data_IF_364183248609
#
_entry.id   IF_364183248609
#
_cell.length_a   1.000
_cell.length_b   1.000
_cell.length_c   1.000
_cell.angle_alpha   90.00
_cell.angle_beta   90.00
_cell.angle_gamma   90.00
#
_symmetry.space_group_name_H-M   'P 1'
#
loop_
_entity.id
_entity.type
_entity.pdbx_description
1 polymer ?
#
# COMPACT_ATOMS: atom_id res chain seq x y z
N UNK A 1 5.19 -14.20 -11.35
CA UNK A 1 5.03 -13.02 -10.53
C UNK A 1 4.52 -13.23 -9.13
N UNK A 2 5.57 -12.72 -8.05
CA UNK A 2 4.58 -13.01 -6.55
C UNK A 2 4.37 -11.81 -5.79
N UNK A 3 3.26 -11.47 -5.40
CA UNK A 3 2.79 -10.55 -4.52
C UNK A 3 3.43 -10.36 -3.38
N UNK A 4 4.33 -9.16 -2.70
CA UNK A 4 4.54 -9.23 -1.18
C UNK A 4 4.21 -8.14 -0.69
N UNK A 5 4.86 -7.89 0.29
CA UNK A 5 4.56 -6.80 1.63
C UNK A 5 5.27 -6.00 2.19
N UNK A 6 5.18 -5.00 2.11
CA UNK A 6 6.07 -3.72 2.73
C UNK A 6 6.41 -4.47 4.64
N UNK A 7 5.46 -5.06 4.74
CA UNK A 7 5.74 -6.20 6.54
C UNK A 7 6.99 -6.88 6.03
N UNK A 8 7.84 -7.29 5.51
CA UNK A 8 9.00 -7.62 4.82
C UNK A 8 10.43 -6.72 5.67
N UNK A 9 9.66 -5.35 5.92
CA UNK A 9 10.71 -4.31 6.66
C UNK A 9 10.58 -4.33 8.09
N UNK A 10 11.11 -3.51 9.10
CA UNK A 10 11.01 -3.35 10.08
C UNK A 10 10.21 -2.49 10.45
N UNK A 11 10.00 -1.34 9.19
CA UNK A 11 8.75 -0.42 9.77
C UNK A 11 9.66 0.57 10.32
N UNK A 12 10.99 0.80 10.68
CA UNK A 12 11.46 1.95 11.42
C UNK A 12 12.18 2.88 10.62
N UNK A 13 12.56 2.75 9.39
CA UNK A 13 13.60 3.76 8.96
C UNK A 13 12.54 5.10 9.10
N UNK A 14 13.34 6.58 9.21
CA UNK A 14 12.65 7.65 9.84
C UNK A 14 11.66 8.29 8.83
N UNK A 15 10.48 8.84 9.20
CA UNK A 15 9.45 9.18 8.09
C UNK A 15 10.23 10.66 7.21
N UNK A 16 9.64 10.50 6.00
CA UNK A 16 10.62 10.98 4.66
C UNK A 16 11.64 10.48 4.16
N UNK A 17 11.81 9.21 4.36
CA UNK A 17 13.04 8.20 3.86
C UNK A 17 11.96 7.03 3.29
N UNK A 18 12.42 7.02 2.24
CA UNK A 18 11.70 4.98 1.54
C UNK A 18 12.43 4.10 1.68
N UNK A 19 11.81 3.13 1.65
CA UNK A 19 12.69 2.05 1.90
C UNK A 19 12.90 1.49 0.18
N UNK A 20 14.15 0.99 -0.12
CA UNK A 20 14.59 0.56 -1.16
C UNK A 20 14.30 -0.65 -1.65
N UNK A 21 14.44 -1.20 -2.96
CA UNK A 21 14.03 -2.27 -3.15
C UNK A 21 15.72 -3.36 -2.51
N UNK A 22 16.92 -2.89 -2.07
CA UNK A 22 18.00 -3.68 -1.97
C UNK A 22 17.97 -3.36 -0.57
N UNK A 23 16.84 -2.67 0.48
CA UNK A 23 17.13 -2.74 1.89
C UNK A 23 16.83 -4.00 2.76
N UNK A 24 17.52 -4.40 3.61
CA UNK A 24 17.44 -5.78 4.28
C UNK A 24 16.08 -6.23 4.75
N UNK A 25 15.46 -6.78 4.34
CA UNK A 25 14.04 -7.59 4.82
C UNK A 25 14.37 -7.68 6.84
N UNK A 26 13.83 -7.44 7.42
CA UNK A 26 13.64 -7.81 8.53
C UNK A 26 11.84 -7.81 9.21
N UNK A 27 11.61 -8.64 8.74
CA UNK A 27 9.69 -9.13 9.18
C UNK A 27 9.37 -8.92 10.63
N UNK A 28 8.80 -8.21 11.34
CA UNK A 28 8.47 -8.03 12.59
C UNK A 28 7.34 -8.76 13.11
N UNK A 29 6.77 -8.98 12.07
CA UNK A 29 5.29 -10.02 12.27
C UNK A 29 5.20 -11.43 11.76
N UNK A 30 4.64 -12.20 11.74
CA UNK A 30 4.58 -13.53 11.24
C UNK A 30 4.00 -13.44 9.77
N UNK A 31 2.93 -12.75 9.52
CA UNK A 31 2.74 -12.43 7.76
C UNK A 31 3.73 -11.45 7.11
N UNK A 32 4.72 -10.92 8.04
CA UNK A 32 5.87 -10.44 6.75
C UNK A 32 7.32 -11.53 6.97
N UNK A 33 6.82 -12.69 7.97
CA UNK A 33 8.13 -13.75 7.77
C UNK A 33 7.55 -14.58 6.60
N UNK A 34 6.34 -14.58 6.86
CA UNK A 34 5.48 -16.12 5.61
C UNK A 34 5.60 -15.15 4.27
N UNK A 35 5.20 -13.63 4.10
CA UNK A 35 5.81 -13.49 2.78
C UNK A 35 7.17 -13.30 2.17
N UNK A 36 8.63 -13.31 3.23
CA UNK A 36 9.42 -13.05 2.91
C UNK A 36 9.82 -14.22 3.18
N UNK A 37 9.63 -15.73 3.27
CA UNK A 37 9.98 -16.91 3.48
C UNK A 37 9.76 -16.96 1.55
N UNK A 38 8.21 -16.93 1.18
CA UNK A 38 7.80 -16.63 0.00
C UNK A 38 8.57 -16.44 -1.11
N UNK A 39 9.19 -15.14 -0.52
CA UNK A 39 9.94 -14.47 -1.91
C UNK A 39 11.32 -15.37 -2.00
N UNK A 40 11.72 -16.00 -0.97
CA UNK A 40 13.15 -16.48 -1.33
C UNK A 40 12.40 -18.04 -1.64
N UNK A 41 11.86 -18.61 -1.31
CA UNK A 41 11.28 -20.01 -2.31
C UNK A 41 11.50 -19.45 -3.58
N UNK A 42 10.70 -18.16 -3.90
CA UNK A 42 10.53 -18.13 -5.24
C UNK A 42 12.24 -17.58 -6.24
N UNK A 43 13.03 -17.05 -5.30
CA UNK A 43 14.24 -16.70 -5.47
C UNK A 43 14.89 -18.44 -6.13
N UNK A 44 14.96 -18.85 -4.85
CA UNK A 44 15.99 -20.39 -5.22
C UNK A 44 15.25 -21.21 -6.11
N UNK A 45 14.05 -21.34 -6.77
CA UNK A 45 12.97 -21.83 -7.97
C UNK A 45 13.42 -21.56 -9.22
N UNK A 46 13.76 -19.80 -9.56
CA UNK A 46 13.74 -19.25 -10.64
C UNK A 46 14.91 -18.16 -10.71
N UNK A 47 15.30 -17.99 -11.82
CA UNK A 47 15.88 -16.96 -12.06
C UNK A 47 15.22 -15.55 -12.62
N UNK A 48 13.89 -16.14 -13.26
CA UNK A 48 12.87 -15.71 -14.03
C UNK A 48 11.64 -15.36 -13.16
N UNK A 49 12.13 -14.00 -12.00
CA UNK A 49 10.88 -13.93 -11.62
C UNK A 49 10.42 -12.27 -11.40
N UNK A 50 9.27 -11.96 -11.28
CA UNK A 50 8.94 -10.56 -10.43
C UNK A 50 8.32 -10.65 -9.24
N UNK A 51 8.84 -10.12 -8.44
CA UNK A 51 8.10 -10.24 -6.63
C UNK A 51 8.00 -8.36 -6.81
N UNK A 52 6.98 -8.58 -6.29
CA UNK A 52 6.49 -6.80 -6.44
C UNK A 52 5.71 -6.62 -4.94
N UNK A 53 6.58 -5.93 -3.80
CA UNK A 53 6.11 -5.40 -2.65
C UNK A 53 5.14 -4.48 -2.47
N UNK A 54 3.89 -4.44 -2.01
CA UNK A 54 3.05 -3.50 -2.37
C UNK A 54 2.66 -3.41 -0.38
N UNK A 55 1.82 -2.21 -0.49
CA UNK A 55 1.12 -1.93 0.94
C UNK A 55 -0.38 -0.89 0.83
N UNK A 56 -1.24 -1.36 1.63
CA UNK A 56 -2.23 -0.57 2.06
C UNK A 56 -3.61 -0.58 0.80
N UNK A 57 -3.28 -2.38 0.40
CA UNK A 57 -4.25 -2.18 -0.93
C UNK A 57 -5.52 -2.11 -0.37
N UNK A 58 -6.08 -1.66 -1.80
CA UNK A 58 -7.81 -1.36 -1.92
C UNK A 58 -8.62 -1.76 -3.20
N UNK A 59 -9.21 -2.14 -3.27
CA UNK A 59 -9.88 -2.19 -4.22
C UNK A 59 -11.95 -2.82 -4.09
N UNK A 60 -12.50 -3.20 -5.69
CA UNK A 60 -14.07 -2.82 -5.87
C UNK A 60 -14.23 -4.65 -5.35
N UNK A 61 -13.70 -5.34 -4.94
CA UNK A 61 -13.77 -6.78 -3.90
C UNK A 61 -12.97 -7.21 -2.42
N UNK A 62 -14.43 -7.51 -1.85
CA UNK A 62 -13.12 -7.83 -0.39
C UNK A 62 -13.57 -7.14 0.58
N UNK A 63 -13.21 -7.06 1.75
CA UNK A 63 -12.77 -5.69 2.73
C UNK A 63 -11.68 -5.10 2.82
N UNK A 64 -12.06 -3.98 2.60
CA UNK A 64 -10.67 -2.94 2.79
C UNK A 64 -10.93 -1.88 3.59
N UNK A 65 -9.35 -0.61 3.90
CA UNK A 65 -9.91 0.29 4.35
C UNK A 65 -11.28 1.50 3.59
N UNK A 66 -10.77 1.51 2.73
CA UNK A 66 -12.10 2.68 2.06
C UNK A 66 -13.75 1.88 2.07
N UNK A 67 -13.80 0.73 2.26
CA UNK A 67 -15.23 0.47 2.60
C UNK A 67 -15.53 -0.04 4.01
N UNK A 68 -14.73 0.70 4.72
CA UNK A 68 -14.06 0.57 6.37
C UNK A 68 -14.78 1.81 6.47
N UNK A 69 -14.24 2.77 6.11
CA UNK A 69 -14.65 4.04 6.49
C UNK A 69 -15.52 4.85 5.94
N UNK A 70 -16.29 3.99 4.65
CA UNK A 70 -17.17 4.53 3.77
C UNK A 70 -18.98 4.09 5.21
N UNK A 71 -18.42 2.70 5.30
CA UNK A 71 -19.40 2.13 6.28
C UNK A 71 -19.75 2.23 7.56
N UNK A 72 -18.33 3.12 8.12
CA UNK A 72 -18.20 3.69 9.36
C UNK A 72 -19.39 5.11 9.35
N UNK A 73 -19.20 6.00 8.50
CA UNK A 73 -19.79 6.97 8.23
C UNK A 73 -20.80 7.21 8.11
N UNK A 74 -21.81 5.96 7.81
CA UNK A 74 -23.22 5.89 7.71
C UNK A 74 -23.86 5.83 9.28
N UNK A 75 -23.13 5.82 10.39
CA UNK A 75 -23.41 5.59 11.60
C UNK A 75 -22.40 5.89 12.75
N UNK A 76 -21.48 7.16 12.36
CA UNK A 76 -20.85 8.11 12.87
C UNK A 76 -20.57 8.81 12.41
N UNK A 77 -20.36 10.23 13.37
CA UNK A 77 -20.26 11.76 12.85
C UNK A 77 -18.70 12.04 13.20
N UNK A 78 -18.18 10.96 13.71
CA UNK A 78 -16.95 11.38 13.98
C UNK A 78 -15.95 10.02 14.32
N UNK A 79 -15.22 9.98 13.59
CA UNK A 79 -14.13 9.33 13.25
C UNK A 79 -12.95 9.41 13.49
N UNK A 80 -11.63 8.99 14.52
CA UNK A 80 -11.02 8.63 14.64
C UNK A 80 -9.50 7.97 14.00
N UNK A 81 -8.22 8.30 13.38
CA UNK A 81 -7.61 7.34 12.36
C UNK A 81 -6.02 7.93 12.71
N UNK A 82 -5.46 6.64 12.76
CA UNK A 82 -3.82 6.90 13.11
C UNK A 82 -3.20 8.06 11.83
N UNK A 83 -2.17 8.75 12.65
CA UNK A 83 -1.33 9.81 11.98
C UNK A 83 -0.15 9.89 11.66
N UNK A 84 0.41 8.41 12.58
CA UNK A 84 1.71 8.42 13.34
C UNK A 84 2.21 6.99 12.24
N UNK A 85 1.44 6.51 10.99
CA UNK A 85 1.55 5.70 10.63
C UNK A 85 1.51 6.10 9.21
N UNK A 86 3.08 6.28 8.35
CA UNK A 86 2.95 6.75 6.79
C UNK A 86 3.23 5.52 5.98
N UNK A 87 2.86 5.65 5.05
CA UNK A 87 2.93 4.78 3.79
C UNK A 87 2.25 5.34 2.72
N UNK A 88 1.61 4.50 1.53
CA UNK A 88 1.28 4.90 0.21
C UNK A 88 -0.43 3.99 -0.21
N UNK A 89 -1.18 4.14 -0.23
CA UNK A 89 -2.57 3.64 -0.61
C UNK A 89 -2.07 3.07 -1.84
N UNK A 90 -2.27 1.72 -2.12
CA UNK A 90 -2.53 1.21 -3.83
C UNK A 90 -3.58 0.57 -3.85
N UNK A 91 -4.42 0.83 -5.54
CA UNK A 91 -5.35 0.25 -5.72
C UNK A 91 -4.75 -0.86 -6.64
N UNK A 92 -6.08 -1.90 -6.55
CA UNK A 92 -5.79 -3.33 -6.66
C UNK A 92 -5.37 -3.42 -8.50
N UNK A 93 -6.40 -2.25 -9.18
CA UNK A 93 -6.26 -2.20 -10.36
C UNK A 93 -4.40 -1.69 -11.08
N UNK A 94 -4.07 -0.54 -10.44
CA UNK A 94 -2.67 -0.44 -10.63
C UNK A 94 -1.39 -1.20 -10.44
N UNK A 95 -2.05 -2.04 -9.25
CA UNK A 95 -0.73 -3.47 -9.28
C UNK A 95 -1.40 -4.61 -10.08
N UNK A 96 -2.42 -4.89 -10.51
CA UNK A 96 -2.53 -5.63 -12.03
C UNK A 96 -1.96 -5.27 -13.35
N UNK A 97 -2.55 -3.95 -13.56
CA UNK A 97 -1.76 -3.41 -14.71
C UNK A 97 -0.09 -3.09 -14.30
N UNK A 98 0.29 -3.08 -13.67
CA UNK A 98 1.40 -2.84 -13.43
C UNK A 98 2.50 -4.52 -13.66
N UNK A 99 1.71 -5.44 -13.38
CA UNK A 99 1.67 -6.57 -13.66
C UNK A 99 1.99 -7.30 -14.52
N UNK A 100 0.95 -6.91 -15.59
CA UNK A 100 0.56 -7.24 -17.16
C UNK A 100 1.88 -6.69 -17.86
N UNK A 101 1.82 -5.12 -17.07
CA UNK A 101 3.30 -3.85 -17.60
C UNK A 101 4.22 -4.82 -18.03
N UNK A 102 4.78 -5.20 -16.58
CA UNK A 102 6.38 -5.84 -16.98
C UNK A 102 6.61 -7.41 -17.90
N UNK A 103 5.10 -8.12 -17.78
CA UNK A 103 5.31 -9.20 -18.38
C UNK A 103 5.34 -9.00 -19.98
N UNK A 104 4.21 -8.12 -19.82
CA UNK A 104 3.96 -7.91 -21.64
C UNK A 104 5.32 -7.25 -22.50
N UNK A 105 5.84 -6.18 -21.62
CA UNK A 105 7.00 -5.43 -22.16
C UNK A 105 8.36 -6.16 -21.56
N UNK A 106 8.62 -7.55 -21.20
CA UNK A 106 9.57 -7.85 -20.84
C UNK A 106 10.61 -7.21 -19.65
N UNK A 107 10.26 -6.50 -19.00
CA UNK A 107 11.15 -5.84 -18.24
C UNK A 107 11.85 -6.75 -17.34
N UNK A 108 13.64 -6.01 -16.92
CA UNK A 108 14.06 -6.88 -15.99
C UNK A 108 13.53 -7.36 -15.18
N UNK A 109 13.58 -8.85 -15.02
CA UNK A 109 13.50 -9.63 -13.30
C UNK A 109 13.87 -9.13 -12.06
N UNK A 110 13.42 -9.50 -11.28
CA UNK A 110 13.68 -9.14 -9.63
C UNK A 110 13.07 -8.82 -9.14
N UNK A 111 12.89 -7.79 -8.07
CA UNK A 111 12.25 -7.03 -6.99
C UNK A 111 11.49 -5.85 -7.53
N UNK A 112 10.40 -5.62 -7.11
CA UNK A 112 9.91 -4.43 -7.54
C UNK A 112 9.53 -3.92 -6.42
N UNK A 113 8.84 -2.47 -6.08
CA UNK A 113 8.54 -2.13 -5.24
C UNK A 113 6.95 -1.06 -5.63
N UNK A 114 5.46 -1.30 -5.74
CA UNK A 114 4.72 -0.94 -6.02
C UNK A 114 3.60 -0.67 -4.74
N UNK A 115 3.03 1.00 -5.41
CA UNK A 115 1.88 1.82 -4.82
C UNK A 115 1.71 2.38 -5.56
N UNK A 116 0.31 3.29 -5.25
CA UNK A 116 0.34 4.43 -5.87
C UNK A 116 1.13 5.40 -5.31
N UNK A 117 1.07 6.54 -6.16
CA UNK A 117 2.49 7.70 -6.24
C UNK A 117 1.85 8.88 -4.97
N UNK A 118 2.79 9.53 -4.65
CA UNK A 118 2.19 10.53 -3.58
C UNK A 118 3.51 11.69 -4.04
N UNK A 119 2.74 12.76 -4.20
CA UNK A 119 3.75 13.74 -4.48
C UNK A 119 4.24 14.62 -2.35
N UNK A 120 3.49 13.65 -1.75
CA UNK A 120 3.25 14.37 0.15
C UNK A 120 3.54 13.21 0.84
N UNK A 121 3.77 13.05 1.95
CA UNK A 121 3.95 11.92 3.51
C UNK A 121 2.37 11.64 3.43
N UNK A 122 1.97 10.27 3.20
CA UNK A 122 0.95 10.17 3.73
C UNK A 122 0.36 9.41 4.69
N UNK A 123 -0.79 9.66 5.05
CA UNK A 123 -0.54 9.04 6.82
C UNK A 123 -2.32 8.02 6.56
N UNK A 124 -2.35 7.41 7.26
CA UNK A 124 -3.90 6.43 7.12
C UNK A 124 -5.00 7.65 7.28
N UNK A 125 -4.79 8.66 8.38
CA UNK A 125 -5.31 10.21 8.96
C UNK A 125 -5.50 10.75 7.47
N UNK A 126 -4.58 10.49 6.62
CA UNK A 126 -5.22 11.75 5.28
C UNK A 126 -5.76 11.11 4.32
N UNK A 127 -5.63 9.64 3.97
CA UNK A 127 -6.32 8.74 3.44
C UNK A 127 -7.57 8.68 3.69
N UNK A 128 -7.39 8.66 5.04
CA UNK A 128 -9.33 8.70 5.52
C UNK A 128 -10.10 10.28 5.41
N UNK A 129 -9.49 10.86 5.10
CA UNK A 129 -10.32 12.25 5.21
C UNK A 129 -10.29 12.31 3.54
N UNK A 130 -9.40 11.88 2.88
CA UNK A 130 -9.85 11.68 1.08
C UNK A 130 -11.28 10.93 0.70
N UNK A 131 -10.81 10.25 1.65
CA UNK A 131 -11.99 9.27 0.93
C UNK A 131 -13.82 9.54 2.09
N UNK A 132 -13.62 10.70 3.08
CA UNK A 132 -14.58 10.98 3.62
C UNK A 132 -14.98 12.08 3.13
N UNK A 133 -14.21 12.76 2.32
CA UNK A 133 -14.36 14.45 1.60
C UNK A 133 -15.40 15.29 1.31
N UNK A 134 -16.42 14.09 0.95
CA UNK A 134 -17.99 14.74 0.46
C UNK A 134 -19.04 14.15 1.74
N UNK A 135 -18.47 13.91 2.78
CA UNK A 135 -19.24 13.57 3.78
C UNK A 135 -19.29 14.23 5.11
N UNK A 136 -20.58 14.67 6.02
CA UNK A 136 -20.62 15.25 7.08
C UNK A 136 -19.89 14.55 8.11
N UNK A 137 -18.62 13.41 8.14
CA UNK A 137 -17.92 13.16 9.49
C UNK A 137 -16.55 13.53 9.40
N UNK A 138 -16.42 14.33 10.64
CA UNK A 138 -15.34 15.11 11.25
C UNK A 138 -14.32 13.73 11.41
N UNK A 139 -12.88 13.67 11.13
CA UNK A 139 -12.11 13.03 11.06
C UNK A 139 -11.33 13.77 11.81
N UNK A 140 -10.53 12.89 13.12
CA UNK A 140 -9.55 13.34 14.44
C UNK A 140 -8.66 12.30 13.89
N UNK A 141 -7.59 13.24 13.80
CA UNK A 141 -5.96 12.42 14.13
C UNK A 141 -5.74 12.07 15.24
N UNK A 142 -5.08 10.81 15.51
CA UNK A 142 -4.66 10.05 16.66
C UNK A 142 -3.65 9.32 16.80
N UNK A 143 -2.91 8.85 17.73
CA UNK A 143 -1.37 8.37 17.58
C UNK A 143 -2.05 7.09 18.20
N UNK A 144 -0.94 6.08 17.03
CA UNK A 144 -1.33 4.68 17.38
C UNK A 144 -0.91 3.87 18.45
N UNK A 145 -1.55 4.62 19.81
CA UNK A 145 -1.41 3.75 21.05
C UNK A 145 -3.06 3.85 21.42
N UNK A 146 -3.44 4.87 20.52
CA UNK A 146 -4.99 4.54 20.32
C UNK A 146 -5.76 3.28 20.22
N UNK A 147 -5.08 2.67 18.98
CA UNK A 147 -5.36 1.43 18.53
C UNK A 147 -4.30 -0.02 18.79
N UNK A 148 -4.46 -0.36 20.26
CA UNK A 148 -3.67 -1.31 20.30
C UNK A 148 -3.73 -2.67 19.23
N UNK A 149 -3.24 -2.99 18.55
CA UNK A 149 -2.91 -3.96 17.51
C UNK A 149 -1.81 -5.26 18.20
N UNK A 150 -3.06 -6.64 17.97
CA UNK A 150 -1.94 -7.82 18.14
C UNK A 150 -0.74 -7.60 17.34
N UNK A 151 -0.42 -7.48 16.27
CA UNK A 151 0.76 -7.17 15.36
C UNK A 151 0.97 -5.82 15.41
N UNK A 152 2.46 -5.55 15.72
CA UNK A 152 3.35 -4.64 15.59
C UNK A 152 2.91 -4.14 13.79
N UNK A 153 2.09 -2.42 13.78
CA UNK A 153 2.05 -1.95 12.81
C UNK A 153 3.45 -1.26 12.57
N UNK A 154 3.95 -1.20 11.16
CA UNK A 154 5.02 -0.43 10.88
C UNK A 154 4.70 0.87 11.30
N UNK A 155 5.45 2.10 11.40
CA UNK A 155 5.63 3.84 11.59
C UNK A 155 5.81 3.87 10.57
N UNK A 156 6.90 3.28 9.48
CA UNK A 156 6.75 3.85 8.12
C UNK A 156 6.82 2.68 6.65
N UNK A 157 5.90 2.70 6.08
CA UNK A 157 5.68 1.59 4.97
C UNK A 157 5.96 2.46 3.77
N UNK A 158 6.44 3.31 3.48
CA UNK A 158 6.62 4.14 2.15
C UNK A 158 8.13 3.36 1.69
N UNK A 159 7.39 3.08 0.54
CA UNK A 159 8.57 2.36 -0.86
C UNK A 159 9.13 3.22 -1.42
N UNK A 160 9.98 2.95 -1.77
CA UNK A 160 10.67 3.47 -3.17
C UNK A 160 9.50 3.39 -4.51
N UNK A 161 9.55 4.00 -5.27
CA UNK A 161 8.88 3.64 -6.38
C UNK A 161 10.18 3.59 -7.66
N UNK A 162 11.53 4.54 -7.65
CA UNK A 162 12.33 4.97 -8.34
C UNK A 162 12.68 3.74 -9.11
N UNK A 163 12.23 2.65 -8.94
CA UNK A 163 12.76 1.26 -10.00
C UNK A 163 11.30 0.73 -10.94
N UNK A 164 10.44 0.76 -10.25
CA UNK A 164 9.11 0.99 -11.08
C UNK A 164 8.88 1.72 -12.20
N UNK A 165 9.22 3.23 -11.88
CA UNK A 165 9.14 4.49 -12.82
C UNK A 165 10.22 4.37 -13.73
N UNK A 166 11.28 3.81 -13.45
CA UNK A 166 12.22 3.56 -14.33
C UNK A 166 12.18 2.58 -15.34
N UNK A 167 10.98 1.62 -15.21
CA UNK A 167 10.46 0.64 -16.17
C UNK A 167 9.77 1.38 -17.29
N UNK A 168 9.20 2.70 -17.12
CA UNK A 168 8.53 3.54 -17.88
C UNK A 168 7.15 3.50 -17.55
N UNK A 169 6.42 2.49 -16.52
CA UNK A 169 5.18 2.18 -16.48
C UNK A 169 4.90 3.72 -15.35
N UNK A 170 3.89 4.40 -15.94
CA UNK A 170 3.23 5.68 -15.30
C UNK A 170 2.29 5.29 -14.07
N UNK A 171 2.55 5.84 -13.14
CA UNK A 171 1.96 5.31 -11.56
C UNK A 171 1.40 6.08 -11.46
N UNK A 172 0.21 6.32 -11.43
CA UNK A 172 -1.20 7.14 -10.82
C UNK A 172 -0.71 7.83 -9.37
N UNK A 173 -1.25 8.74 -9.37
CA UNK A 173 -1.55 8.88 -7.96
C UNK A 173 -2.83 8.38 -7.19
N UNK A 174 -2.26 8.20 -5.57
CA UNK A 174 -2.89 7.14 -4.92
C UNK A 174 -4.68 8.47 -4.93
N UNK A 175 -4.51 9.73 -4.65
CA UNK A 175 -6.01 10.27 -5.37
C UNK A 175 -6.68 10.15 -6.27
N UNK A 176 -5.69 9.81 -7.64
CA UNK A 176 -6.55 10.04 -8.62
C UNK A 176 -6.91 8.09 -8.95
N UNK A 177 -5.74 7.56 -8.36
CA UNK A 177 -6.75 5.87 -8.35
C UNK A 177 -7.86 6.10 -7.62
N UNK A 178 -7.98 6.46 -6.42
CA UNK A 178 -9.22 6.51 -5.35
C UNK A 178 -10.52 7.09 -6.29
N UNK A 179 -10.05 7.92 -7.10
CA UNK A 179 -11.15 9.13 -8.01
C UNK A 179 -11.96 7.65 -9.09
N UNK A 180 -11.13 7.00 -9.77
CA UNK A 180 -11.14 6.13 -10.58
C UNK A 180 -12.00 5.00 -10.18
N UNK A 181 -11.37 4.50 -8.89
CA UNK A 181 -12.08 3.57 -8.01
C UNK A 181 -13.59 3.76 -7.71
N UNK A 182 -14.08 5.26 -6.98
CA UNK A 182 -15.25 5.77 -7.42
C UNK A 182 -16.19 5.67 -8.80
N UNK A 183 -15.24 5.94 -9.87
CA UNK A 183 -16.17 5.89 -10.95
C UNK A 183 -16.38 4.32 -11.37
N UNK A 184 -15.82 3.62 -10.83
CA UNK A 184 -16.18 2.30 -11.56
C UNK A 184 -17.28 1.50 -10.36
N UNK A 185 -17.29 2.24 -9.23
CA UNK A 185 -18.78 1.82 -8.31
C UNK A 185 -19.78 2.00 -8.88
N UNK A 186 -19.91 3.36 -9.26
CA UNK A 186 -21.11 3.45 -9.52
C UNK A 186 -21.93 3.03 -11.06
N UNK A 187 -20.69 2.68 -11.76
CA UNK A 187 -21.27 1.50 -12.69
C UNK A 187 -21.74 0.39 -12.28
N UNK A 188 -21.82 -0.40 -11.02
CA UNK A 188 -22.49 -1.68 -10.54
C UNK A 188 -23.68 -1.69 -10.26
#
# INVERSE_FOLDING_TARGET
VYISTDYVFDGKKPVGQEWEVDDLPDPQTEYGRTKRMGEELVENLTSQYYIIRTAWVFGNYGKNFVFTMQNLAKSHKTLTVVNDQHGRPTWTRTLAEFMIYLTENQKAFGYYHLSNDSTEDTTWYDFAVEILKDSDVEVIPVDSSKFPAKAKRPLNSTMSLAKAKATGFVIPTWQDALKEFYKQEVRK
#
